data_IF_245666016107
#
_entry.id   IF_245666016107
#
_cell.length_a   1.000
_cell.length_b   1.000
_cell.length_c   1.000
_cell.angle_alpha   90.00
_cell.angle_beta   90.00
_cell.angle_gamma   90.00
#
_symmetry.space_group_name_H-M   'P 1'
#
loop_
_entity.id
_entity.type
_entity.pdbx_description
1 polymer ?
#
# COMPACT_ATOMS: atom_id res chain seq x y z
N UNK A 1 39.73 -19.13 -24.53
CA UNK A 1 38.79 -18.35 -23.66
C UNK A 1 39.08 -16.97 -23.40
N UNK A 2 37.84 -16.46 -23.69
CA UNK A 2 37.65 -14.92 -23.13
C UNK A 2 38.03 -15.14 -21.58
N UNK A 3 39.33 -14.24 -21.61
CA UNK A 3 39.24 -13.94 -20.20
C UNK A 3 38.50 -12.60 -19.13
N UNK A 4 37.58 -12.30 -19.76
CA UNK A 4 37.70 -10.59 -19.49
C UNK A 4 35.67 -10.76 -18.94
N UNK A 5 35.07 -11.78 -18.96
CA UNK A 5 33.58 -12.07 -18.23
C UNK A 5 33.28 -11.73 -16.96
N UNK A 6 34.80 -11.91 -16.52
CA UNK A 6 34.25 -11.11 -14.58
C UNK A 6 33.41 -10.14 -13.96
N UNK A 7 33.08 -9.16 -15.20
CA UNK A 7 32.60 -7.76 -14.76
C UNK A 7 30.81 -8.10 -15.08
N UNK A 8 30.50 -8.91 -16.14
CA UNK A 8 29.12 -9.46 -16.46
C UNK A 8 28.06 -9.62 -15.38
N UNK A 9 28.34 -10.59 -14.34
CA UNK A 9 27.75 -10.82 -13.29
C UNK A 9 27.37 -9.51 -12.55
N UNK A 10 28.90 -8.64 -12.27
CA UNK A 10 28.48 -7.49 -11.73
C UNK A 10 26.93 -6.72 -12.18
N UNK A 11 27.71 -6.16 -13.57
CA UNK A 11 26.74 -5.07 -14.59
C UNK A 11 25.33 -5.88 -14.30
N UNK A 12 24.76 -6.95 -14.74
CA UNK A 12 23.66 -7.96 -14.99
C UNK A 12 22.66 -8.10 -13.07
N UNK A 13 23.84 -8.03 -12.24
CA UNK A 13 23.34 -7.49 -11.36
C UNK A 13 22.63 -6.22 -10.78
N UNK A 14 23.70 -5.16 -11.15
CA UNK A 14 23.58 -3.78 -11.05
C UNK A 14 22.06 -3.53 -11.71
N UNK A 15 22.25 -4.19 -12.90
CA UNK A 15 20.88 -3.39 -13.84
C UNK A 15 19.45 -3.75 -13.36
N UNK A 16 19.49 -5.08 -12.96
CA UNK A 16 17.91 -5.72 -12.06
C UNK A 16 17.72 -5.32 -10.90
N UNK A 17 18.74 -4.88 -10.31
CA UNK A 17 18.41 -3.98 -8.73
C UNK A 17 17.93 -2.53 -9.03
N UNK A 18 18.52 -1.78 -10.27
CA UNK A 18 18.17 -0.93 -10.22
C UNK A 18 16.68 -0.95 -11.30
N UNK A 19 16.36 -1.80 -12.20
CA UNK A 19 15.15 -1.71 -12.99
C UNK A 19 13.94 -2.77 -11.59
N UNK A 20 14.30 -3.10 -10.62
CA UNK A 20 13.20 -3.63 -9.32
C UNK A 20 13.28 -2.31 -8.72
N UNK A 21 14.34 -1.18 -8.35
CA UNK A 21 13.91 -0.29 -7.81
C UNK A 21 13.02 0.61 -8.49
N UNK A 22 13.35 0.76 -9.80
CA UNK A 22 11.97 1.81 -10.63
C UNK A 22 10.88 1.24 -10.76
N UNK A 23 10.91 -0.19 -10.97
CA UNK A 23 9.45 -0.87 -10.91
C UNK A 23 8.54 -0.75 -9.26
N UNK A 24 9.27 -0.87 -8.90
CA UNK A 24 8.46 -0.45 -6.53
C UNK A 24 8.09 0.70 -6.60
N UNK A 25 8.47 1.89 -7.40
CA UNK A 25 8.01 3.32 -7.26
C UNK A 25 6.64 3.78 -8.08
N UNK A 26 6.45 2.60 -8.79
CA UNK A 26 4.80 2.87 -9.60
C UNK A 26 3.59 3.27 -9.54
N UNK A 27 3.62 2.40 -7.69
CA UNK A 27 2.46 2.99 -7.04
C UNK A 27 2.12 4.42 -6.47
N UNK A 28 3.30 5.12 -6.08
CA UNK A 28 3.06 6.31 -5.28
C UNK A 28 3.33 7.39 -6.27
N UNK A 29 3.98 6.65 -7.70
CA UNK A 29 3.95 7.93 -9.12
C UNK A 29 2.12 7.85 -9.26
N UNK A 30 1.36 6.69 -9.13
CA UNK A 30 0.12 6.71 -10.13
C UNK A 30 -0.58 7.65 -9.91
N UNK A 31 -0.85 8.56 -10.43
CA UNK A 31 -2.14 9.37 -10.10
C UNK A 31 -3.87 8.94 -10.05
N UNK A 32 -3.36 8.00 -11.62
CA UNK A 32 -5.04 7.80 -11.67
C UNK A 32 -5.20 6.48 -11.85
N UNK A 33 -6.00 5.56 -12.01
CA UNK A 33 -6.13 4.04 -12.53
C UNK A 33 -7.51 3.76 -13.47
N UNK A 34 -7.72 2.62 -14.27
CA UNK A 34 -8.79 3.25 -15.32
C UNK A 34 -9.66 4.84 -15.24
N UNK A 35 -9.02 5.87 -15.52
CA UNK A 35 -9.65 7.10 -15.47
C UNK A 35 -10.17 7.32 -14.10
N UNK A 36 -9.75 6.73 -13.23
CA UNK A 36 -10.27 6.75 -11.70
C UNK A 36 -8.95 7.34 -11.05
N UNK A 37 -9.10 8.64 -10.48
CA UNK A 37 -8.40 9.20 -9.47
C UNK A 37 -7.73 8.36 -8.26
N UNK A 38 -6.72 8.33 -8.12
CA UNK A 38 -6.07 6.97 -6.97
C UNK A 38 -5.47 7.87 -5.57
N UNK A 39 -6.14 7.45 -4.97
CA UNK A 39 -5.82 8.17 -3.47
C UNK A 39 -4.59 7.43 -2.40
N UNK A 40 -3.56 7.94 -2.11
CA UNK A 40 -2.80 7.42 -1.42
C UNK A 40 -2.82 7.61 0.21
N UNK A 41 -3.49 8.47 0.53
CA UNK A 41 -4.18 8.15 1.93
C UNK A 41 -5.38 8.15 2.32
N UNK A 42 -5.81 7.73 3.51
CA UNK A 42 -7.11 7.93 3.74
C UNK A 42 -7.83 9.03 3.52
N UNK A 43 -7.46 10.84 3.86
CA UNK A 43 -7.49 11.79 3.96
C UNK A 43 -7.68 12.24 2.37
N UNK A 44 -6.71 11.98 1.53
CA UNK A 44 -7.06 12.09 -0.25
C UNK A 44 -8.50 11.38 -0.34
N UNK A 45 -8.70 9.93 0.21
CA UNK A 45 -9.81 8.98 -0.37
C UNK A 45 -10.94 9.99 -0.41
N UNK A 46 -11.14 10.21 1.10
CA UNK A 46 -12.14 11.11 1.42
C UNK A 46 -12.55 12.79 0.86
N UNK A 47 -11.19 13.13 0.26
CA UNK A 47 -11.62 14.37 -0.10
C UNK A 47 -11.96 14.26 -1.88
N UNK A 48 -11.38 12.86 -1.93
CA UNK A 48 -11.84 12.52 -3.86
C UNK A 48 -13.35 12.53 -3.57
N UNK A 49 -14.07 11.14 -2.74
CA UNK A 49 -15.52 11.29 -2.97
C UNK A 49 -16.05 12.30 -2.64
N UNK A 50 -15.63 13.68 -1.82
CA UNK A 50 -16.27 14.97 -1.37
C UNK A 50 -16.48 15.72 -2.88
N UNK A 51 -15.11 15.52 -3.68
CA UNK A 51 -15.06 16.36 -4.95
C UNK A 51 -16.14 15.74 -6.04
N UNK A 52 -16.22 14.90 -5.90
CA UNK A 52 -17.01 13.85 -6.79
C UNK A 52 -18.31 13.57 -6.43
N UNK A 53 -18.95 13.55 -5.25
CA UNK A 53 -20.11 13.70 -4.81
C UNK A 53 -19.98 11.96 -4.73
N UNK A 54 -19.32 11.27 -4.44
CA UNK A 54 -19.67 9.75 -4.62
C UNK A 54 -18.68 9.15 -3.35
N UNK A 55 -19.26 7.96 -2.55
CA UNK A 55 -19.24 7.26 -1.42
C UNK A 55 -18.50 5.77 -1.81
N UNK A 56 -17.69 5.74 -3.05
CA UNK A 56 -16.60 4.46 -3.23
C UNK A 56 -15.62 4.62 -2.60
N UNK A 57 -14.60 5.50 -2.09
CA UNK A 57 -13.73 4.99 -1.62
C UNK A 57 -13.90 5.16 0.08
N UNK A 58 -14.87 5.94 0.41
CA UNK A 58 -15.52 5.54 2.16
C UNK A 58 -15.88 4.25 2.45
N UNK A 59 -17.02 4.13 1.17
CA UNK A 59 -17.65 2.25 1.55
C UNK A 59 -16.01 1.13 1.28
N UNK A 60 -15.47 1.65 0.61
CA UNK A 60 -14.50 0.81 0.63
C UNK A 60 -13.29 0.50 1.85
N UNK A 61 -13.17 1.56 2.26
CA UNK A 61 -12.25 1.54 3.47
C UNK A 61 -13.40 0.90 4.59
N UNK A 62 -14.27 1.57 4.85
CA UNK A 62 -15.74 1.13 5.62
C UNK A 62 -16.17 -0.22 5.78
N UNK A 63 -15.92 -1.24 4.46
CA UNK A 63 -15.80 -3.08 4.58
C UNK A 63 -14.78 -3.37 5.06
N UNK A 64 -13.26 -2.68 4.49
CA UNK A 64 -11.96 -3.24 5.16
C UNK A 64 -12.25 -2.85 6.32
N UNK A 65 -12.78 -2.05 7.12
CA UNK A 65 -12.55 -1.80 8.46
C UNK A 65 -13.74 -2.79 9.72
N UNK A 66 -14.58 -2.70 8.97
CA UNK A 66 -15.64 -3.83 9.26
C UNK A 66 -14.77 -5.16 9.49
N UNK A 67 -14.58 -6.02 8.11
CA UNK A 67 -13.97 -6.96 8.23
C UNK A 67 -12.71 -7.32 9.50
N UNK A 68 -11.57 -5.92 9.61
CA UNK A 68 -10.58 -5.89 10.64
C UNK A 68 -10.93 -5.55 11.64
N UNK A 69 -11.89 -5.06 11.79
CA UNK A 69 -12.53 -4.54 13.56
C UNK A 69 -12.86 -5.86 14.28
N UNK A 70 -13.26 -6.87 13.73
CA UNK A 70 -13.02 -8.18 14.58
C UNK A 70 -11.48 -9.11 15.18
N UNK A 71 -10.92 -8.31 14.74
CA UNK A 71 -9.44 -8.72 14.37
C UNK A 71 -8.86 -7.69 15.92
N UNK A 72 -9.24 -6.78 16.47
CA UNK A 72 -8.88 -5.55 17.48
C UNK A 72 -9.69 -5.78 18.55
N UNK A 73 -8.82 -5.83 19.31
CA UNK A 73 -9.48 -5.50 20.88
C UNK A 73 -8.54 -4.24 21.43
N UNK A 74 -9.80 -3.36 21.82
CA UNK A 74 -9.16 -1.91 22.72
C UNK A 74 -9.55 -2.18 23.55
N UNK A 75 -8.23 -2.40 24.15
CA UNK A 75 -8.86 -2.03 26.11
C UNK A 75 -7.68 -0.90 26.55
N UNK A 76 -8.45 0.05 27.07
CA UNK A 76 -8.27 1.11 27.42
C UNK A 76 -6.80 0.93 28.53
N UNK A 77 -6.94 0.06 29.57
CA UNK A 77 -5.75 -0.55 30.34
C UNK A 77 -4.35 -0.91 29.64
N UNK A 78 -4.53 -1.75 28.52
CA UNK A 78 -3.78 -2.34 27.11
C UNK A 78 -2.69 -0.80 27.43
N UNK A 79 -2.35 -0.18 28.59
CA UNK A 79 -0.98 0.78 27.93
C UNK A 79 -0.10 -0.46 28.20
N UNK A 80 0.35 -0.83 27.31
CA UNK A 80 1.68 -1.93 26.99
C UNK A 80 2.83 -1.02 27.10
N UNK A 81 3.21 -0.91 28.30
CA UNK A 81 4.25 0.00 28.21
C UNK A 81 5.43 -1.52 29.07
N UNK A 82 5.87 -1.56 27.93
CA UNK A 82 7.15 -2.99 28.13
C UNK A 82 7.89 -3.55 26.85
N UNK A 83 8.97 -4.08 27.03
CA UNK A 83 10.11 -4.59 26.33
C UNK A 83 9.12 -5.86 25.87
N UNK A 84 8.35 -6.15 26.25
CA UNK A 84 7.65 -7.61 25.67
C UNK A 84 6.58 -7.53 24.16
N UNK A 85 6.50 -6.46 24.17
CA UNK A 85 5.41 -6.28 22.75
C UNK A 85 6.25 -4.68 21.58
N UNK A 86 6.20 -5.02 20.50
CA UNK A 86 6.84 -4.38 19.41
C UNK A 86 5.55 -3.43 18.91
N UNK A 87 5.58 -2.04 18.82
CA UNK A 87 4.66 -1.18 18.18
C UNK A 87 4.62 -1.48 16.74
N UNK A 88 3.27 -2.07 16.10
CA UNK A 88 3.73 -2.03 14.69
C UNK A 88 2.53 -0.68 14.26
N UNK A 89 3.18 -0.34 13.11
CA UNK A 89 2.10 0.66 12.30
C UNK A 89 1.66 0.20 11.07
N UNK A 90 0.58 0.41 10.76
CA UNK A 90 -0.23 0.41 10.09
C UNK A 90 -0.36 1.44 8.45
N UNK A 91 -0.82 1.39 7.68
CA UNK A 91 -1.04 1.67 6.38
C UNK A 91 -2.50 1.32 5.65
N UNK A 92 -2.95 2.07 4.22
CA UNK A 92 -3.42 1.57 3.99
C UNK A 92 -3.42 1.62 2.06
N UNK A 93 -3.60 1.11 2.11
CA UNK A 93 -3.12 0.24 -0.12
C UNK A 93 -4.53 0.23 -0.71
N UNK A 94 -4.82 1.40 -1.60
CA UNK A 94 -6.29 1.59 -2.68
C UNK A 94 -5.76 0.54 -3.81
N UNK A 95 -6.59 0.16 -4.41
CA UNK A 95 -6.79 -0.73 -5.67
C UNK A 95 -7.91 -0.02 -6.32
N UNK A 96 -8.12 -0.30 -7.75
CA UNK A 96 -8.91 -0.30 -8.62
C UNK A 96 -9.56 -1.55 -9.38
N UNK A 97 -10.50 -2.98 -8.94
CA UNK A 97 -10.41 -3.89 -10.12
C UNK A 97 -10.94 -3.83 -11.23
N UNK A 98 -10.15 -4.09 -12.73
CA UNK A 98 -10.55 -4.36 -13.72
C UNK A 98 -11.78 -4.91 -14.19
N UNK A 99 -12.79 -3.85 -14.93
CA UNK A 99 -14.03 -4.68 -15.33
C UNK A 99 -15.08 -3.89 -14.65
N UNK A 100 -15.25 -4.25 -12.98
CA UNK A 100 -16.37 -4.03 -12.49
C UNK A 100 -16.02 -2.36 -11.72
N UNK A 101 -14.53 -2.33 -11.97
CA UNK A 101 -13.83 -0.68 -11.62
C UNK A 101 -14.33 -0.46 -9.92
N UNK A 102 -14.41 -1.84 -9.34
CA UNK A 102 -14.79 -1.56 -8.01
C UNK A 102 -13.38 -0.82 -7.33
N UNK A 103 -13.69 0.04 -6.02
CA UNK A 103 -12.26 0.53 -5.44
C UNK A 103 -12.41 -0.34 -4.33
N UNK A 104 -10.95 -0.39 -3.81
CA UNK A 104 -11.22 -1.33 -2.94
C UNK A 104 -9.81 -1.08 -1.94
N UNK A 105 -9.85 -1.13 -0.39
CA UNK A 105 -8.73 -0.41 0.36
C UNK A 105 -8.52 -1.73 1.26
N UNK A 106 -7.30 -1.90 1.75
CA UNK A 106 -6.85 -3.11 2.42
C UNK A 106 -5.86 -2.00 3.18
N UNK A 107 -6.08 -2.98 4.93
CA UNK A 107 -5.12 -2.66 6.11
C UNK A 107 -4.00 -3.16 6.15
N UNK A 108 -2.54 -2.70 5.93
CA UNK A 108 -1.69 -3.71 5.90
C UNK A 108 -0.43 -3.31 6.85
N UNK A 109 -0.08 -3.96 7.74
CA UNK A 109 0.82 -3.58 8.76
C UNK A 109 1.94 -3.30 7.94
N UNK A 110 2.83 -2.48 8.59
CA UNK A 110 4.29 -1.90 8.27
C UNK A 110 5.45 -2.81 8.52
N UNK A 111 5.54 -4.35 8.00
CA UNK A 111 6.29 -4.94 8.05
C UNK A 111 7.68 -4.77 7.03
N UNK A 112 7.88 -3.87 6.23
CA UNK A 112 8.94 -3.23 5.75
C UNK A 112 9.54 -2.59 6.19
N UNK A 113 9.16 -1.48 7.37
CA UNK A 113 9.69 -1.08 8.31
C UNK A 113 10.69 -1.83 9.52
#
# INVERSE_FOLDING_TARGET
>A
EPVFVWWVRHVTRKRNSILKATKSNKYWLRTQKYGIEFPHCVAEAYAIDRRTGTIFWTDAIQKEMKNNGLAFEFNPKDIFSGSSYTKITTHIVFDVKLGTLTRKARLCADGHK
#
